data_IF_663196860405
#
_entry.id   IF_663196860405
#
_cell.length_a   1.000
_cell.length_b   1.000
_cell.length_c   1.000
_cell.angle_alpha   90.00
_cell.angle_beta   90.00
_cell.angle_gamma   90.00
#
_symmetry.space_group_name_H-M   'P 1'
#
loop_
_entity.id
_entity.type
_entity.pdbx_description
1 polymer ?
#
# COMPACT_ATOMS: atom_id res chain seq x y z
N UNK A 1 3.82 -0.92 23.07
CA UNK A 1 3.62 0.66 22.65
C UNK A 1 3.10 0.54 21.18
N UNK A 2 2.36 0.86 20.29
CA UNK A 2 1.87 1.24 18.92
C UNK A 2 2.36 2.81 18.57
N UNK A 3 2.99 2.20 17.87
CA UNK A 3 3.60 3.77 17.10
C UNK A 3 2.46 4.28 15.66
N UNK A 4 2.15 5.15 15.49
CA UNK A 4 1.53 5.93 15.03
C UNK A 4 2.27 6.67 14.10
N UNK A 5 2.19 7.34 13.10
CA UNK A 5 2.92 8.80 12.25
C UNK A 5 1.87 8.52 11.05
N UNK A 6 2.01 9.96 10.44
CA UNK A 6 1.29 10.57 9.63
C UNK A 6 2.56 11.22 8.17
N UNK A 7 2.09 10.97 7.05
CA UNK A 7 2.97 11.47 6.28
C UNK A 7 1.99 11.81 4.97
N UNK A 8 2.43 12.89 4.56
CA UNK A 8 1.49 13.64 3.08
C UNK A 8 2.65 14.01 2.49
N UNK A 9 2.24 14.19 1.29
CA UNK A 9 3.13 14.79 -0.32
C UNK A 9 1.98 15.01 -1.31
N UNK A 10 2.64 15.77 -2.37
CA UNK A 10 1.94 16.00 -3.41
C UNK A 10 2.40 15.70 -4.40
N UNK A 11 1.43 14.93 -5.55
CA UNK A 11 1.96 14.48 -7.09
C UNK A 11 2.02 15.52 -8.05
N UNK A 12 1.85 15.58 -9.26
CA UNK A 12 1.43 16.29 -10.25
C UNK A 12 0.69 15.20 -11.28
N UNK A 13 -0.20 14.20 -10.96
CA UNK A 13 -0.99 13.55 -11.16
C UNK A 13 -2.31 13.28 -10.51
N UNK A 14 -3.50 12.80 -11.10
CA UNK A 14 -4.49 12.59 -10.76
C UNK A 14 -4.29 11.04 -9.94
N UNK A 15 -5.43 11.58 -8.79
CA UNK A 15 -5.29 10.41 -7.22
C UNK A 15 -5.71 8.98 -7.83
N UNK A 16 -6.24 8.51 -9.05
CA UNK A 16 -6.41 7.34 -9.72
C UNK A 16 -5.21 6.47 -10.18
N UNK A 17 -3.83 7.76 -10.61
CA UNK A 17 -3.03 6.95 -11.06
C UNK A 17 -2.17 6.62 -10.14
N UNK A 18 -2.16 7.42 -8.94
CA UNK A 18 -1.21 6.40 -7.76
C UNK A 18 -2.06 5.45 -7.43
N UNK A 19 -3.61 5.83 -7.47
CA UNK A 19 -4.26 4.18 -6.56
C UNK A 19 -3.94 3.24 -7.55
N UNK A 20 -4.03 3.25 -8.80
CA UNK A 20 -3.75 2.25 -9.88
C UNK A 20 -2.07 1.69 -10.21
N UNK A 21 -1.44 2.40 -9.69
CA UNK A 21 0.17 2.16 -9.57
C UNK A 21 0.65 1.42 -8.66
N UNK A 22 -0.19 1.68 -7.30
CA UNK A 22 0.56 1.16 -5.81
C UNK A 22 -0.19 0.11 -6.20
N UNK A 23 -1.73 -0.53 -6.42
CA UNK A 23 -2.20 -2.17 -6.32
C UNK A 23 -1.92 -2.81 -7.93
N UNK A 24 -0.93 -2.05 -9.01
CA UNK A 24 -0.48 -3.19 -9.96
C UNK A 24 0.99 -3.71 -9.48
N UNK A 25 1.51 -4.72 -10.11
CA UNK A 25 2.70 -5.08 -9.61
C UNK A 25 3.69 -4.58 -10.46
N UNK A 26 3.85 -4.55 -11.78
CA UNK A 26 4.87 -3.68 -12.22
C UNK A 26 4.82 -1.93 -12.16
N UNK A 27 3.68 -1.15 -11.97
CA UNK A 27 3.75 -0.47 -11.38
C UNK A 27 4.50 0.53 -9.87
N UNK A 28 3.93 -0.62 -8.97
CA UNK A 28 4.57 -0.59 -7.61
C UNK A 28 6.17 -1.11 -7.57
N UNK A 29 6.28 -2.24 -8.87
CA UNK A 29 7.50 -2.66 -8.34
C UNK A 29 8.40 -1.70 -9.14
N UNK A 30 7.78 -0.58 -10.53
CA UNK A 30 8.85 0.59 -10.96
C UNK A 30 8.93 2.08 -10.24
N UNK A 31 7.64 2.05 -8.83
CA UNK A 31 8.30 2.68 -7.65
C UNK A 31 9.09 3.04 -6.81
N UNK A 32 8.58 1.40 -6.36
CA UNK A 32 10.24 0.95 -5.03
C UNK A 32 11.55 0.51 -5.76
N UNK A 33 11.24 0.30 -7.00
CA UNK A 33 12.87 -0.28 -7.87
C UNK A 33 12.92 -1.98 -7.33
N UNK A 34 12.06 -2.51 -6.81
CA UNK A 34 11.98 -3.58 -6.46
C UNK A 34 10.96 -5.01 -6.97
N UNK A 35 11.03 -5.89 -6.94
CA UNK A 35 9.83 -6.57 -7.49
C UNK A 35 8.97 -6.91 -6.54
N UNK A 36 7.30 -6.51 -6.56
CA UNK A 36 6.29 -6.64 -5.97
C UNK A 36 5.49 -8.09 -6.70
N UNK A 37 4.57 -7.95 -5.76
CA UNK A 37 3.21 -8.76 -6.69
C UNK A 37 1.89 -7.96 -5.73
N UNK A 38 0.95 -7.30 -6.92
CA UNK A 38 -0.40 -6.92 -6.28
C UNK A 38 -1.69 -6.80 -6.49
N UNK A 39 -2.84 -7.14 -5.51
CA UNK A 39 -4.31 -7.04 -6.05
C UNK A 39 -4.85 -6.05 -5.86
N UNK A 40 -5.57 -6.04 -7.14
CA UNK A 40 -6.74 -4.58 -6.20
C UNK A 40 -8.24 -5.27 -5.85
N UNK A 41 -8.10 -6.49 -5.07
CA UNK A 41 -9.13 -6.78 -4.64
C UNK A 41 -9.16 -6.80 -3.26
N UNK A 42 -10.10 -6.12 -2.51
CA UNK A 42 -10.21 -6.96 -1.56
C UNK A 42 -10.15 -8.63 -0.89
N UNK A 43 -9.17 -8.44 0.36
CA UNK A 43 -8.71 -9.76 0.97
C UNK A 43 -7.69 -10.22 -0.21
N UNK A 44 -7.31 -9.67 -1.19
CA UNK A 44 -6.46 -9.79 -2.01
C UNK A 44 -4.42 -9.64 -1.14
N UNK A 45 -4.05 -10.80 -1.38
CA UNK A 45 -2.69 -11.22 -0.67
C UNK A 45 -1.52 -9.97 -1.40
N UNK A 46 -0.70 -9.14 -1.32
CA UNK A 46 0.16 -8.91 -2.05
C UNK A 46 1.71 -9.13 -1.24
N UNK A 47 2.62 -8.89 -2.03
CA UNK A 47 4.00 -8.82 -1.56
C UNK A 47 5.19 -7.32 -1.98
N UNK A 48 5.76 -6.78 -1.30
CA UNK A 48 7.05 -5.68 -1.92
C UNK A 48 8.29 -6.08 -1.68
N UNK A 49 8.61 -5.41 -2.31
CA UNK A 49 10.58 -5.25 -1.62
C UNK A 49 11.21 -7.31 -1.65
N UNK A 50 11.00 -7.43 -2.99
CA UNK A 50 11.43 -8.71 -3.02
C UNK A 50 10.65 -9.96 -2.32
N UNK A 51 9.41 -9.65 -1.78
CA UNK A 51 8.76 -10.61 -0.80
C UNK A 51 9.23 -10.35 0.84
N UNK A 52 10.25 -9.09 0.83
CA UNK A 52 10.36 -8.56 2.48
C UNK A 52 9.04 -8.36 3.25
N UNK A 53 8.35 -8.10 2.33
CA UNK A 53 6.74 -7.10 2.63
C UNK A 53 6.13 -8.36 2.07
N UNK A 54 5.20 -8.58 3.01
CA UNK A 54 3.78 -8.99 2.87
C UNK A 54 2.42 -8.28 3.53
N UNK A 55 0.86 -8.99 2.93
CA UNK A 55 0.15 -7.90 3.27
C UNK A 55 -0.92 -8.57 2.74
N UNK A 56 -2.07 -7.83 3.25
CA UNK A 56 -3.59 -8.05 2.33
C UNK A 56 -4.36 -6.93 2.61
N UNK A 57 -5.34 -6.48 1.23
CA UNK A 57 -5.83 -5.65 1.41
C UNK A 57 -7.06 -5.55 1.98
N UNK A 58 -7.24 -5.13 2.95
CA UNK A 58 -8.25 -4.69 3.97
C UNK A 58 -9.81 -3.46 3.25
N UNK A 59 -9.43 -2.67 2.78
CA UNK A 59 -10.32 -1.63 2.01
C UNK A 59 -10.00 -1.33 1.20
N UNK A 60 -10.65 -1.46 -0.05
CA UNK A 60 -10.35 -0.52 -0.90
C UNK A 60 -11.75 0.30 -1.96
N UNK A 61 -11.21 1.79 -1.86
CA UNK A 61 -12.47 2.53 -2.60
C UNK A 61 -11.91 3.55 -3.68
N UNK A 62 -11.75 3.17 -4.96
CA UNK A 62 -11.00 3.39 -6.29
C UNK A 62 -10.59 4.93 -6.39
N UNK A 63 -9.34 5.47 -6.28
CA UNK A 63 -8.82 6.42 -6.52
C UNK A 63 -9.11 7.70 -5.01
N UNK A 64 -9.29 6.83 -3.86
CA UNK A 64 -9.42 7.49 -3.16
C UNK A 64 -8.77 6.80 -1.37
N UNK A 65 -8.86 5.51 -1.22
CA UNK A 65 -8.59 5.09 -0.34
C UNK A 65 -7.86 3.56 -0.87
N UNK A 66 -6.92 3.59 0.16
CA UNK A 66 -6.04 1.91 -0.04
C UNK A 66 -5.96 1.98 1.64
N UNK A 67 -6.23 0.65 2.18
CA UNK A 67 -6.32 0.33 3.64
C UNK A 67 -5.87 -1.23 3.42
N UNK A 68 -4.43 -1.24 4.24
CA UNK A 68 -3.51 -2.51 4.17
C UNK A 68 -3.17 -3.08 5.48
N UNK A 69 -2.99 -4.64 5.59
CA UNK A 69 -2.13 -5.16 6.63
C UNK A 69 -0.76 -5.05 6.11
N UNK A 70 0.14 -4.95 6.48
CA UNK A 70 1.36 -4.64 6.36
C UNK A 70 2.24 -5.63 7.24
N UNK A 71 3.31 -6.57 7.12
CA UNK A 71 4.35 -6.74 7.98
C UNK A 71 5.74 -7.12 6.88
N UNK A 72 6.68 -6.97 7.74
CA UNK A 72 7.95 -7.82 7.14
C UNK A 72 8.62 -9.37 7.61
N UNK A 73 9.75 -9.72 7.20
CA UNK A 73 9.83 -11.18 7.20
C UNK A 73 10.61 -10.83 8.89
N UNK A 74 11.05 -9.89 9.33
CA UNK A 74 11.26 -9.49 10.88
C UNK A 74 10.07 -9.65 11.65
N UNK A 75 9.33 -9.54 11.56
CA UNK A 75 8.14 -9.70 13.05
C UNK A 75 7.78 -11.11 12.98
N UNK A 76 7.82 -11.30 14.14
CA UNK A 76 6.92 -13.18 14.89
C UNK A 76 5.90 -13.42 14.57
N UNK A 77 5.70 -14.58 14.39
CA UNK A 77 3.94 -14.73 13.89
C UNK A 77 3.00 -14.06 15.39
N UNK A 78 3.65 -14.11 16.25
CA UNK A 78 2.70 -13.57 17.79
C UNK A 78 2.79 -11.94 17.44
N UNK A 79 3.23 -10.82 16.56
CA UNK A 79 3.53 -9.93 16.46
C UNK A 79 1.84 -9.67 15.79
N UNK A 80 1.03 -8.46 15.91
CA UNK A 80 0.08 -8.03 15.38
C UNK A 80 0.92 -7.09 14.16
N UNK A 81 0.61 -7.79 12.96
CA UNK A 81 0.43 -6.56 11.61
C UNK A 81 0.27 -5.19 12.29
N UNK A 82 1.56 -4.45 11.16
CA UNK A 82 1.14 -2.92 10.87
C UNK A 82 0.13 -2.62 10.23
N UNK A 83 -0.85 -1.38 9.68
CA UNK A 83 -1.95 -1.10 9.87
C UNK A 83 -1.21 0.09 8.81
N UNK A 84 -1.63 -0.20 7.33
CA UNK A 84 -1.34 1.57 6.38
C UNK A 84 -2.85 1.99 5.89
N UNK A 85 -2.69 3.05 6.16
CA UNK A 85 -4.11 3.69 5.01
C UNK A 85 -3.56 4.63 4.35
N UNK A 86 -3.79 4.82 3.21
CA UNK A 86 -3.64 5.70 1.80
C UNK A 86 -4.77 6.90 1.72
N UNK A 87 -5.27 7.74 2.11
CA UNK A 87 -6.07 8.47 1.39
C UNK A 87 -5.35 9.32 0.45
N UNK A 88 -6.20 9.23 -0.82
CA UNK A 88 -5.46 10.10 -1.78
C UNK A 88 -7.21 11.24 -2.61
N UNK A 89 -6.97 12.59 -2.89
CA UNK A 89 -7.42 13.52 -3.15
C UNK A 89 -6.75 14.43 -3.79
N UNK A 90 -7.40 15.09 -4.67
CA UNK A 90 -6.92 16.35 -5.93
C UNK A 90 -6.34 17.09 -4.95
N UNK A 91 -5.23 17.90 -5.27
CA UNK A 91 -5.21 19.09 -4.87
C UNK A 91 -5.42 20.13 -5.22
N UNK A 92 -5.90 21.03 -4.20
CA UNK A 92 -7.23 21.92 -5.22
C UNK A 92 -8.02 21.66 -5.72
N UNK A 93 -9.65 22.33 -5.87
CA UNK A 93 -10.36 22.74 -6.43
C UNK A 93 -10.30 24.14 -6.56
#
# INVERSE_FOLDING_TARGET
MSVEFEISESFPVPPQVVYKTWLDSAGHAAMTGSPASASEVVGGEFTAHDGYINGKNLELIPGKLIRQSWRTQEFADSDPDSELEITLAPEGT
#
